data_IF_484626231698
#
_entry.id   IF_484626231698
#
_cell.length_a   1.000
_cell.length_b   1.000
_cell.length_c   1.000
_cell.angle_alpha   90.00
_cell.angle_beta   90.00
_cell.angle_gamma   90.00
#
_symmetry.space_group_name_H-M   'P 1'
#
loop_
_entity.id
_entity.type
_entity.pdbx_description
1 polymer ?
#
# COMPACT_ATOMS: atom_id res chain seq x y z
N UNK A 1 -10.01 77.48 30.38
CA UNK A 1 -8.79 76.63 30.50
C UNK A 1 -9.63 75.22 30.40
N UNK A 2 -9.30 74.35 29.30
CA UNK A 2 -9.91 73.20 29.61
C UNK A 2 -8.96 72.26 29.92
N UNK A 3 -9.29 71.07 30.75
CA UNK A 3 -8.22 70.33 31.23
C UNK A 3 -9.01 68.81 30.25
N UNK A 4 -7.31 68.37 29.89
CA UNK A 4 -8.00 67.59 29.14
C UNK A 4 -7.64 65.93 29.93
N UNK A 5 -8.34 65.07 30.19
CA UNK A 5 -8.68 63.95 30.48
C UNK A 5 -7.89 62.92 29.83
N UNK A 6 -6.86 62.49 29.99
CA UNK A 6 -6.29 60.98 29.16
C UNK A 6 -6.38 60.11 29.68
N UNK A 7 -7.42 59.43 29.00
CA UNK A 7 -8.17 57.83 28.95
C UNK A 7 -6.87 56.50 29.05
N UNK A 8 -6.46 56.18 29.90
CA UNK A 8 -5.28 54.73 29.43
C UNK A 8 -6.48 54.09 28.96
N UNK A 9 -6.03 53.16 27.93
CA UNK A 9 -7.13 51.90 27.36
C UNK A 9 -6.03 50.94 27.86
N UNK A 10 -6.15 50.49 28.96
CA UNK A 10 -5.34 48.54 29.06
C UNK A 10 -5.69 47.89 27.97
N UNK A 11 -5.01 47.52 27.00
CA UNK A 11 -5.18 46.41 25.78
C UNK A 11 -5.03 45.24 26.46
N UNK A 12 -5.98 44.13 26.67
CA UNK A 12 -5.78 42.76 26.80
C UNK A 12 -5.24 41.88 26.21
N UNK A 13 -3.98 41.88 26.10
CA UNK A 13 -3.17 41.00 25.11
C UNK A 13 -3.74 39.29 25.17
N UNK A 14 -4.52 39.01 24.22
CA UNK A 14 -5.08 37.81 23.92
C UNK A 14 -4.25 36.64 23.59
N UNK A 15 -3.56 36.16 24.11
CA UNK A 15 -2.89 34.76 23.58
C UNK A 15 -3.76 33.75 22.88
N UNK A 16 -3.46 33.85 21.67
CA UNK A 16 -4.38 32.98 20.35
C UNK A 16 -3.32 31.79 20.75
N UNK A 17 -3.68 30.75 21.37
CA UNK A 17 -2.89 29.61 21.15
C UNK A 17 -3.20 28.95 19.42
N UNK A 18 -1.95 28.79 19.01
CA UNK A 18 -2.18 28.14 17.41
C UNK A 18 -2.19 26.67 18.18
N UNK A 19 -2.76 25.52 18.25
CA UNK A 19 -2.64 24.25 18.30
C UNK A 19 -2.96 23.86 17.10
N UNK A 20 -1.85 23.18 17.49
CA UNK A 20 -1.40 22.63 16.04
C UNK A 20 -1.98 21.20 15.32
N UNK A 21 -3.32 21.80 15.04
CA UNK A 21 -3.93 20.52 14.12
C UNK A 21 -3.06 19.06 13.91
N UNK A 22 -2.42 18.38 14.29
CA UNK A 22 -1.83 17.13 13.99
C UNK A 22 -3.29 16.55 12.86
N UNK A 23 -2.79 16.85 11.53
CA UNK A 23 -3.93 15.73 10.63
C UNK A 23 -3.12 14.39 10.87
N UNK A 24 -3.71 13.68 11.21
CA UNK A 24 -3.37 12.33 11.17
C UNK A 24 -3.16 12.06 9.35
N UNK A 25 -1.77 11.87 9.13
CA UNK A 25 -2.20 11.58 7.28
C UNK A 25 -2.31 10.15 7.29
N UNK A 26 -3.50 10.12 6.83
CA UNK A 26 -4.13 8.78 6.39
C UNK A 26 -3.39 8.07 5.11
N UNK A 27 -2.62 6.66 5.78
CA UNK A 27 -2.11 5.67 4.97
C UNK A 27 -3.13 5.76 4.00
N UNK A 28 -2.66 5.97 2.75
CA UNK A 28 -3.33 6.30 1.05
C UNK A 28 -3.51 4.97 1.14
N UNK A 29 -4.49 3.56 1.23
CA UNK A 29 -4.58 2.63 0.66
C UNK A 29 -4.61 2.31 -0.59
N UNK A 30 -3.68 2.03 -1.75
CA UNK A 30 -3.17 1.88 -3.08
C UNK A 30 -4.76 1.48 -2.97
N UNK A 31 -5.35 2.20 -4.77
CA UNK A 31 -6.40 1.72 -5.04
C UNK A 31 -6.74 0.17 -5.32
N UNK A 32 -7.42 -0.58 -5.23
CA UNK A 32 -7.25 -1.91 -5.41
C UNK A 32 -8.23 -2.16 -7.15
N UNK A 33 -7.01 -2.59 -8.12
CA UNK A 33 -7.65 -2.66 -9.22
C UNK A 33 -8.49 -3.47 -9.41
N UNK A 34 -9.97 -3.01 -9.99
CA UNK A 34 -10.96 -4.11 -9.81
C UNK A 34 -11.85 -4.25 -11.08
N UNK A 35 -11.83 -5.62 -11.49
CA UNK A 35 -12.61 -5.56 -12.95
C UNK A 35 -13.13 -6.71 -12.56
N UNK A 36 -14.38 -6.37 -13.81
CA UNK A 36 -15.59 -7.13 -13.96
C UNK A 36 -15.46 -8.41 -14.98
N UNK A 37 -14.18 -8.58 -15.60
CA UNK A 37 -14.28 -9.55 -16.40
C UNK A 37 -12.95 -10.48 -15.62
N UNK A 38 -13.47 -11.60 -15.77
CA UNK A 38 -12.27 -12.86 -15.38
C UNK A 38 -11.11 -13.25 -16.16
N UNK A 39 -9.59 -12.87 -15.16
CA UNK A 39 -8.82 -12.70 -15.59
C UNK A 39 -8.76 -14.19 -16.73
N UNK A 40 -8.05 -14.65 -17.38
CA UNK A 40 -7.79 -15.60 -18.48
C UNK A 40 -6.64 -16.85 -17.67
N UNK A 41 -7.19 -18.58 -17.71
CA UNK A 41 -6.64 -19.05 -17.18
C UNK A 41 -5.15 -18.45 -17.03
N UNK A 42 -4.29 -18.77 -15.69
CA UNK A 42 -2.74 -18.43 -15.73
C UNK A 42 -2.13 -19.73 -16.98
N UNK A 43 -0.84 -19.16 -17.95
CA UNK A 43 -0.21 -19.91 -18.29
C UNK A 43 0.17 -20.81 -18.23
N UNK A 44 0.40 -22.33 -18.59
CA UNK A 44 1.64 -23.03 -18.43
C UNK A 44 3.27 -22.67 -18.28
N UNK A 45 3.66 -22.59 -17.26
CA UNK A 45 5.40 -21.83 -17.62
C UNK A 45 6.02 -23.39 -16.75
N UNK A 46 6.89 -23.51 -17.38
CA UNK A 46 8.26 -24.45 -16.85
C UNK A 46 8.76 -23.60 -15.89
N UNK A 47 8.61 -24.09 -14.76
CA UNK A 47 8.82 -24.10 -13.25
C UNK A 47 10.71 -24.49 -13.44
N UNK A 48 11.98 -22.78 -13.72
CA UNK A 48 13.06 -23.26 -13.89
C UNK A 48 13.81 -24.12 -12.53
N UNK A 49 14.90 -24.89 -12.02
CA UNK A 49 15.35 -25.43 -10.90
C UNK A 49 15.68 -24.43 -9.91
N UNK A 50 15.63 -24.69 -8.82
CA UNK A 50 15.94 -23.39 -7.54
C UNK A 50 17.33 -22.87 -8.17
N UNK A 51 17.61 -21.18 -7.41
CA UNK A 51 18.00 -21.02 -7.37
C UNK A 51 18.68 -20.28 -6.44
N UNK A 52 20.13 -20.71 -5.80
CA UNK A 52 20.81 -20.01 -4.69
C UNK A 52 20.80 -19.13 -4.38
N UNK A 53 20.32 -18.46 -3.75
CA UNK A 53 19.86 -16.76 -3.17
C UNK A 53 18.95 -15.94 -4.43
N UNK A 54 18.06 -16.86 -4.57
CA UNK A 54 16.88 -16.13 -5.53
C UNK A 54 15.78 -16.57 -5.05
N UNK A 55 14.49 -15.78 -5.86
CA UNK A 55 13.23 -17.17 -5.58
C UNK A 55 12.66 -16.91 -6.60
N UNK A 56 11.59 -18.00 -7.04
CA UNK A 56 10.64 -17.97 -8.49
C UNK A 56 9.94 -17.03 -8.09
N UNK A 57 9.50 -16.20 -8.54
CA UNK A 57 7.91 -15.36 -9.38
C UNK A 57 7.44 -15.94 -10.15
N UNK A 58 6.25 -16.31 -10.08
CA UNK A 58 5.80 -17.57 -11.36
C UNK A 58 4.79 -16.04 -12.11
N UNK A 59 4.75 -16.41 -13.52
CA UNK A 59 4.18 -15.56 -14.42
C UNK A 59 2.32 -15.12 -14.20
N UNK A 60 2.19 -14.27 -14.43
CA UNK A 60 0.94 -13.85 -13.92
C UNK A 60 0.08 -13.49 -15.10
N UNK A 61 -1.12 -13.05 -15.01
CA UNK A 61 -1.97 -11.64 -15.60
C UNK A 61 -1.39 -10.38 -14.71
N UNK A 62 -1.60 -9.35 -15.32
CA UNK A 62 -2.05 -7.51 -15.05
C UNK A 62 -2.50 -7.42 -16.41
N UNK A 63 -3.53 -6.32 -15.24
CA UNK A 63 -4.40 -5.65 -15.67
C UNK A 63 -3.28 -4.20 -16.85
N UNK A 64 -4.02 -4.25 -17.98
CA UNK A 64 -3.90 -3.07 -18.67
C UNK A 64 -4.77 -2.28 -19.45
N UNK A 65 -5.60 -1.11 -19.04
CA UNK A 65 -6.62 -0.92 -19.20
C UNK A 65 -7.69 -1.73 -18.93
N UNK A 66 -8.48 -2.08 -20.29
CA UNK A 66 -9.26 -3.18 -20.43
C UNK A 66 -8.85 -4.49 -20.45
N UNK A 67 -7.56 -4.84 -20.85
CA UNK A 67 -6.58 -6.11 -21.53
C UNK A 67 -6.51 -6.51 -20.32
N UNK A 68 -5.71 -7.65 -20.57
CA UNK A 68 -5.25 -8.90 -19.53
C UNK A 68 -3.62 -8.99 -20.31
N UNK A 69 -2.44 -8.67 -19.74
CA UNK A 69 -1.01 -8.94 -20.17
C UNK A 69 -0.56 -9.88 -19.28
N UNK A 70 0.17 -11.03 -20.05
CA UNK A 70 0.88 -11.91 -19.42
C UNK A 70 2.24 -11.15 -19.14
N UNK A 71 3.01 -11.21 -17.78
CA UNK A 71 3.86 -11.05 -17.20
C UNK A 71 4.26 -12.43 -17.17
N UNK A 72 5.99 -12.26 -17.95
CA UNK A 72 6.15 -14.23 -17.41
C UNK A 72 7.28 -14.16 -16.10
N UNK A 73 7.35 -15.76 -15.47
CA UNK A 73 7.79 -15.48 -14.45
C UNK A 73 9.57 -14.87 -14.73
N UNK A 74 10.39 -14.48 -13.44
CA UNK A 74 11.45 -14.40 -13.56
C UNK A 74 12.25 -14.85 -12.01
N UNK A 75 13.65 -15.26 -11.99
CA UNK A 75 14.04 -15.05 -10.52
C UNK A 75 14.71 -13.85 -9.92
N UNK A 76 13.67 -13.26 -8.73
CA UNK A 76 14.34 -11.93 -8.15
C UNK A 76 15.12 -12.76 -6.88
N UNK A 77 16.23 -11.92 -6.38
CA UNK A 77 16.98 -11.98 -5.32
C UNK A 77 16.24 -12.28 -4.05
N UNK A 78 16.79 -13.12 -3.87
CA UNK A 78 15.67 -13.25 -2.32
C UNK A 78 16.24 -12.17 -1.48
N UNK A 79 15.58 -11.72 -0.54
CA UNK A 79 15.44 -10.69 0.53
C UNK A 79 15.37 -11.73 1.88
N UNK A 80 16.77 -11.43 2.74
CA UNK A 80 16.91 -12.48 4.01
C UNK A 80 15.68 -11.80 4.87
N UNK A 81 14.94 -12.79 5.89
CA UNK A 81 13.75 -12.28 6.50
C UNK A 81 12.98 -11.84 5.88
N UNK A 82 12.27 -12.29 4.57
CA UNK A 82 11.21 -11.43 4.13
C UNK A 82 10.51 -12.93 3.07
N UNK A 83 9.26 -13.46 3.11
CA UNK A 83 8.55 -14.19 2.20
C UNK A 83 8.20 -13.59 0.70
N UNK A 84 8.62 -13.69 -0.27
CA UNK A 84 8.01 -13.15 -1.61
C UNK A 84 6.61 -13.90 -1.62
N UNK A 85 5.29 -12.83 -1.85
CA UNK A 85 4.38 -13.51 -2.27
C UNK A 85 4.07 -13.21 -3.83
N UNK A 86 3.63 -14.09 -4.03
CA UNK A 86 3.22 -13.75 -5.66
C UNK A 86 1.61 -13.43 -5.99
N UNK A 87 1.61 -11.97 -7.03
CA UNK A 87 0.52 -11.24 -7.52
C UNK A 87 -0.56 -12.41 -7.81
N UNK A 88 -1.58 -12.39 -7.17
CA UNK A 88 -3.14 -12.71 -7.46
C UNK A 88 -4.47 -12.02 -7.65
N UNK A 89 -5.10 -12.43 -8.68
CA UNK A 89 -6.30 -12.69 -8.24
C UNK A 89 -7.25 -13.61 -8.04
N UNK A 90 -8.41 -12.52 -7.07
CA UNK A 90 -9.38 -13.37 -6.75
C UNK A 90 -10.95 -12.62 -7.16
N UNK A 91 -11.85 -13.35 -7.18
CA UNK A 91 -13.20 -12.83 -7.23
C UNK A 91 -13.67 -12.27 -5.91
N UNK A 92 -14.16 -11.00 -5.49
CA UNK A 92 -14.78 -10.81 -4.71
C UNK A 92 -16.15 -10.02 -4.93
N UNK A 93 -17.53 -10.85 -4.69
CA UNK A 93 -18.77 -10.37 -4.98
C UNK A 93 -19.40 -9.92 -6.77
N UNK A 94 -18.76 -11.24 -7.78
CA UNK A 94 -18.83 -11.03 -8.98
C UNK A 94 -17.99 -10.04 -10.28
N UNK A 95 -16.63 -9.69 -8.88
CA UNK A 95 -15.65 -8.76 -9.92
C UNK A 95 -14.27 -9.46 -8.89
N UNK A 96 -13.68 -9.19 -10.07
CA UNK A 96 -12.00 -9.41 -9.72
C UNK A 96 -11.23 -8.39 -9.13
N UNK A 97 -10.27 -8.78 -8.23
CA UNK A 97 -9.64 -7.86 -7.19
C UNK A 97 -8.33 -8.55 -7.84
N UNK A 98 -7.23 -7.86 -7.92
CA UNK A 98 -5.69 -7.71 -8.35
C UNK A 98 -5.03 -7.58 -6.90
N UNK A 99 -4.37 -8.48 -6.48
CA UNK A 99 -3.60 -8.20 -5.11
C UNK A 99 -2.40 -8.64 -5.78
N UNK A 100 -1.77 -7.13 -5.36
CA UNK A 100 -0.17 -7.02 -5.85
C UNK A 100 0.67 -8.10 -5.22
N UNK A 101 1.93 -8.74 -6.02
CA UNK A 101 2.78 -9.35 -5.28
C UNK A 101 3.71 -8.56 -4.55
N UNK A 102 4.55 -9.10 -3.47
CA UNK A 102 5.55 -7.94 -2.76
C UNK A 102 6.50 -8.99 -1.93
N UNK A 103 6.90 -8.41 -1.10
CA UNK A 103 7.79 -8.89 -0.02
C UNK A 103 7.44 -8.75 1.21
N UNK A 104 7.14 -10.45 2.09
CA UNK A 104 6.62 -9.68 3.20
C UNK A 104 7.29 -10.46 4.29
N UNK A 105 7.30 -9.69 5.52
CA UNK A 105 8.81 -9.64 6.69
C UNK A 105 7.84 -10.35 7.92
N UNK A 106 6.78 -10.25 8.10
CA UNK A 106 5.64 -11.19 9.50
C UNK A 106 4.87 -12.05 8.80
N UNK A 107 4.70 -12.25 7.97
CA UNK A 107 4.31 -13.89 7.26
C UNK A 107 2.70 -13.76 7.70
N UNK A 108 2.27 -12.79 7.24
CA UNK A 108 0.82 -12.10 7.73
C UNK A 108 -0.02 -12.28 6.39
N UNK A 109 0.55 -12.53 4.98
CA UNK A 109 0.27 -12.01 3.61
C UNK A 109 -0.01 -11.24 3.10
N UNK A 110 0.26 -10.02 3.46
CA UNK A 110 0.28 -8.81 2.67
C UNK A 110 1.56 -8.33 2.56
N UNK A 111 2.32 -8.05 1.72
CA UNK A 111 3.32 -7.66 1.35
C UNK A 111 3.39 -5.83 2.25
N UNK A 112 4.99 -5.92 2.54
CA UNK A 112 4.99 -4.94 3.36
C UNK A 112 4.46 -3.37 3.21
N UNK A 113 4.79 -3.15 2.24
CA UNK A 113 4.40 -2.26 1.14
C UNK A 113 3.15 -1.79 1.02
N UNK A 114 2.34 -2.51 1.29
CA UNK A 114 0.71 -2.54 1.70
C UNK A 114 0.51 -2.82 2.85
N UNK A 115 0.83 -3.23 3.82
CA UNK A 115 0.61 -3.75 5.33
C UNK A 115 0.81 -2.33 6.09
N UNK A 116 -0.10 -1.87 7.16
CA UNK A 116 -0.23 -0.94 7.73
C UNK A 116 0.95 -1.08 9.30
N UNK A 117 1.00 -2.49 9.72
CA UNK A 117 2.02 -3.11 10.54
C UNK A 117 3.13 -4.19 10.16
N UNK A 118 3.73 -3.59 9.16
CA UNK A 118 4.75 -5.05 8.59
C UNK A 118 5.64 -5.89 9.77
N UNK A 119 5.53 -5.17 10.76
CA UNK A 119 5.90 -6.48 11.60
C UNK A 119 5.38 -7.15 12.72
N UNK A 120 4.04 -6.94 12.17
CA UNK A 120 2.74 -7.69 13.25
C UNK A 120 2.01 -8.30 12.60
N UNK A 121 1.89 -9.78 12.38
CA UNK A 121 1.59 -11.16 11.92
C UNK A 121 -0.23 -11.29 12.50
N UNK A 122 -0.62 -10.94 12.98
CA UNK A 122 -1.60 -10.49 13.31
C UNK A 122 -2.74 -9.48 13.30
N UNK A 123 -2.12 -8.92 12.60
CA UNK A 123 -2.48 -7.28 12.20
C UNK A 123 -2.14 -6.74 11.05
N UNK A 124 -2.76 -6.50 9.75
CA UNK A 124 -2.71 -5.51 8.50
C UNK A 124 -3.62 -4.25 8.09
#
# INVERSE_FOLDING_TARGET
MKKLAITFAMGAAALVSIGSLTVPLAAQAQPAIVIQTAPPPPRAERVPPPRRGYVWAPGHYEARGRNYVWVRGEYLRARPGYAYRAPQWREDGGRWVYNRGGWDRDGDGVPNRFDNRPNNPNRN
#
